data_IF_250306469786
#
_entry.id   IF_250306469786
#
_cell.length_a   1.000
_cell.length_b   1.000
_cell.length_c   1.000
_cell.angle_alpha   90.00
_cell.angle_beta   90.00
_cell.angle_gamma   90.00
#
_symmetry.space_group_name_H-M   'P 1'
#
loop_
_entity.id
_entity.type
_entity.pdbx_description
1 polymer ?
#
# COMPACT_ATOMS: atom_id res chain seq x y z
N UNK A 1 16.05 -23.29 65.20
CA UNK A 1 17.67 -22.11 65.48
C UNK A 1 17.55 -20.82 65.33
N UNK A 2 17.42 -20.06 66.25
CA UNK A 2 16.90 -18.59 66.45
C UNK A 2 17.54 -17.63 64.96
N UNK A 3 16.17 -17.01 64.91
CA UNK A 3 16.14 -15.44 65.58
C UNK A 3 16.49 -14.52 63.95
N UNK A 4 16.02 -13.47 63.78
CA UNK A 4 15.24 -12.58 64.16
C UNK A 4 14.29 -11.59 63.56
N UNK A 5 13.33 -11.26 63.58
CA UNK A 5 12.44 -9.99 62.70
C UNK A 5 13.27 -8.21 62.82
N UNK A 6 13.14 -7.56 62.07
CA UNK A 6 12.47 -6.30 61.86
C UNK A 6 13.07 -5.27 61.39
N UNK A 7 11.85 -4.63 60.73
CA UNK A 7 11.49 -3.97 59.45
C UNK A 7 11.75 -2.22 60.74
N UNK A 8 12.08 -1.13 60.83
CA UNK A 8 11.99 -0.18 61.27
C UNK A 8 11.85 1.35 60.24
N UNK A 9 10.68 1.90 60.28
CA UNK A 9 10.60 3.28 59.70
C UNK A 9 10.75 4.44 60.13
N UNK A 10 10.98 5.35 59.67
CA UNK A 10 10.65 6.85 60.35
C UNK A 10 11.66 7.42 61.24
N UNK A 11 12.63 8.16 61.09
CA UNK A 11 12.21 9.73 62.00
C UNK A 11 12.90 11.08 61.58
N UNK A 12 12.05 12.45 61.65
CA UNK A 12 12.65 13.37 60.38
C UNK A 12 13.07 14.16 61.47
N UNK A 13 13.42 15.49 60.91
CA UNK A 13 14.15 16.63 61.84
C UNK A 13 15.77 17.16 61.69
N UNK A 14 16.42 18.29 61.63
CA UNK A 14 15.55 18.96 60.94
C UNK A 14 17.36 20.44 61.15
N UNK A 15 16.94 21.58 59.96
CA UNK A 15 17.45 22.66 60.04
C UNK A 15 19.35 22.67 59.89
N UNK A 16 19.78 23.13 58.26
CA UNK A 16 20.42 24.54 58.80
C UNK A 16 20.16 24.79 56.94
N UNK A 17 19.70 26.46 57.59
CA UNK A 17 19.65 27.78 56.15
C UNK A 17 20.77 27.50 55.80
N UNK A 18 21.24 28.25 54.68
CA UNK A 18 22.11 29.22 53.83
C UNK A 18 21.17 29.43 52.67
N UNK A 19 20.57 30.88 52.36
CA UNK A 19 20.59 31.60 51.28
C UNK A 19 21.61 32.63 51.10
N UNK A 20 22.38 32.27 49.87
CA UNK A 20 23.20 33.47 49.66
C UNK A 20 22.91 33.84 48.21
N UNK A 21 22.16 34.94 48.40
CA UNK A 21 21.83 35.54 46.77
C UNK A 21 22.78 36.12 46.52
N UNK A 22 23.29 36.28 45.50
CA UNK A 22 24.24 36.86 44.42
C UNK A 22 23.22 37.47 43.44
N UNK A 23 23.06 38.52 43.38
CA UNK A 23 22.92 39.66 42.58
C UNK A 23 23.84 39.67 41.51
N UNK A 24 24.03 38.88 40.23
CA UNK A 24 24.75 39.46 39.03
C UNK A 24 23.85 39.44 38.32
N UNK A 25 23.87 41.12 37.79
CA UNK A 25 23.92 41.65 36.34
C UNK A 25 24.32 40.31 35.41
N UNK A 26 23.29 39.68 34.84
CA UNK A 26 23.97 38.90 33.55
C UNK A 26 23.04 39.54 32.73
N UNK A 27 23.30 39.79 31.67
CA UNK A 27 22.33 40.49 30.31
C UNK A 27 21.95 39.12 29.85
N UNK A 28 20.35 38.70 29.97
CA UNK A 28 19.92 37.36 29.23
C UNK A 28 20.01 37.40 27.79
N UNK A 29 21.41 36.88 27.65
CA UNK A 29 21.00 36.22 26.34
C UNK A 29 20.00 35.62 25.87
N UNK A 30 19.45 35.36 24.54
CA UNK A 30 18.06 34.97 24.97
C UNK A 30 18.22 32.67 24.58
N UNK A 31 17.68 32.17 25.38
CA UNK A 31 18.07 30.66 25.31
C UNK A 31 17.56 30.97 23.55
N UNK A 32 18.76 30.02 22.99
CA UNK A 32 18.85 29.36 21.76
C UNK A 32 17.63 28.76 21.70
N UNK A 33 16.56 29.42 21.23
CA UNK A 33 15.83 28.74 20.90
C UNK A 33 16.06 26.94 20.14
N UNK A 34 15.80 26.07 21.02
CA UNK A 34 16.54 25.03 20.34
C UNK A 34 15.38 24.79 19.34
N UNK A 35 15.96 24.84 17.78
CA UNK A 35 15.27 24.50 16.37
C UNK A 35 14.70 23.48 16.20
N UNK A 36 13.67 23.32 16.92
CA UNK A 36 12.87 21.56 16.69
C UNK A 36 12.76 21.07 16.08
N UNK A 37 14.16 19.99 15.16
CA UNK A 37 14.02 19.73 13.98
C UNK A 37 12.77 18.84 13.67
N UNK A 38 11.83 19.01 12.23
CA UNK A 38 10.79 18.50 11.76
C UNK A 38 10.99 16.67 11.50
N UNK A 39 10.12 15.71 12.20
CA UNK A 39 10.68 14.46 11.77
C UNK A 39 9.71 14.41 10.46
N UNK A 40 10.30 13.35 9.63
CA UNK A 40 9.68 13.20 8.16
C UNK A 40 9.04 12.35 8.38
N UNK A 41 7.36 11.88 7.35
CA UNK A 41 7.09 10.46 7.27
C UNK A 41 5.72 10.35 6.45
N UNK A 42 5.85 9.08 5.74
CA UNK A 42 5.83 9.02 4.21
C UNK A 42 4.61 7.47 4.51
N UNK A 43 3.97 7.20 2.89
CA UNK A 43 3.60 6.14 3.19
C UNK A 43 3.93 5.19 1.86
N UNK A 44 3.41 4.48 1.18
CA UNK A 44 3.58 3.63 0.18
C UNK A 44 3.47 4.46 -1.44
N UNK A 45 2.88 5.54 -1.31
CA UNK A 45 2.77 6.40 -2.26
C UNK A 45 4.34 7.56 -2.73
N UNK A 46 5.25 7.32 -1.13
CA UNK A 46 6.53 8.01 -1.35
C UNK A 46 7.69 7.37 -0.69
N UNK A 47 7.30 5.88 -0.07
CA UNK A 47 8.28 5.35 0.81
C UNK A 47 8.92 4.10 -0.32
N UNK A 48 9.68 4.51 -1.39
CA UNK A 48 9.81 4.29 -2.81
C UNK A 48 11.89 4.57 -3.28
N UNK A 49 13.12 3.87 -3.16
CA UNK A 49 14.09 4.19 -3.57
C UNK A 49 13.92 5.55 -4.99
N UNK A 50 12.84 4.99 -5.62
CA UNK A 50 12.85 5.92 -6.78
C UNK A 50 12.46 7.46 -6.37
N UNK A 51 11.69 7.60 -5.04
CA UNK A 51 11.27 8.94 -4.42
C UNK A 51 12.20 10.16 -4.16
N UNK A 52 13.52 9.67 -4.02
CA UNK A 52 14.36 10.33 -3.85
C UNK A 52 14.79 11.53 -4.91
N UNK A 53 14.27 10.79 -6.41
CA UNK A 53 14.62 11.39 -7.31
C UNK A 53 13.52 12.44 -7.68
N UNK A 54 12.43 12.24 -7.16
CA UNK A 54 11.66 13.74 -7.59
C UNK A 54 11.91 15.09 -6.82
N UNK A 55 12.87 14.72 -5.65
CA UNK A 55 13.56 16.17 -5.23
C UNK A 55 14.34 16.31 -5.97
N UNK A 56 14.79 16.13 -7.08
CA UNK A 56 15.84 16.59 -8.07
C UNK A 56 16.90 17.18 -7.37
N UNK A 57 17.45 18.26 -7.31
CA UNK A 57 19.20 18.58 -6.82
C UNK A 57 18.95 18.80 -5.12
N UNK A 58 17.83 18.45 -4.32
CA UNK A 58 17.31 17.98 -3.39
C UNK A 58 16.98 16.87 -2.70
N UNK A 59 17.78 15.79 -3.13
CA UNK A 59 17.31 14.64 -2.95
C UNK A 59 17.91 14.24 -1.31
N UNK A 60 18.77 14.69 -0.66
CA UNK A 60 19.12 14.46 0.23
C UNK A 60 17.94 15.22 1.41
N UNK A 61 16.98 15.46 1.13
CA UNK A 61 16.18 15.91 1.88
C UNK A 61 14.93 14.88 2.72
N UNK A 62 15.14 13.57 1.72
CA UNK A 62 14.50 12.49 2.60
C UNK A 62 15.44 11.70 3.47
N UNK A 63 16.61 12.29 3.60
CA UNK A 63 17.54 11.69 4.79
C UNK A 63 16.82 11.62 6.32
N UNK A 64 16.64 10.42 7.01
CA UNK A 64 16.09 10.34 7.99
C UNK A 64 14.65 10.26 7.67
N UNK A 65 14.01 10.03 6.50
CA UNK A 65 12.45 10.14 6.24
C UNK A 65 11.87 8.33 6.48
N UNK A 66 11.42 8.52 7.59
CA UNK A 66 10.37 7.19 7.96
C UNK A 66 9.19 7.17 6.97
N UNK A 67 8.40 5.85 7.16
CA UNK A 67 6.96 5.85 6.51
C UNK A 67 6.93 3.81 6.46
N UNK A 68 5.66 3.88 6.34
CA UNK A 68 4.85 2.16 5.91
C UNK A 68 4.75 1.82 4.66
N UNK A 69 4.66 1.15 4.30
CA UNK A 69 4.04 0.55 3.45
C UNK A 69 3.54 -1.02 3.45
N UNK A 70 2.01 -1.27 2.37
CA UNK A 70 2.09 -2.75 2.45
C UNK A 70 3.06 -3.46 1.57
N UNK A 71 4.44 -4.30 2.38
CA UNK A 71 4.51 -5.31 2.07
C UNK A 71 5.21 -6.66 2.99
N UNK A 72 4.99 -7.94 2.10
CA UNK A 72 5.66 -9.03 2.96
C UNK A 72 6.75 -9.12 2.82
N UNK A 73 7.05 -9.95 3.65
CA UNK A 73 8.96 -10.21 3.43
C UNK A 73 9.05 -11.05 2.20
N UNK A 74 9.45 -10.71 1.13
CA UNK A 74 9.99 -11.07 0.32
C UNK A 74 10.95 -11.86 0.04
N UNK A 75 11.08 -13.69 -0.79
CA UNK A 75 12.18 -14.37 -0.36
C UNK A 75 13.12 -13.69 -1.46
N UNK A 76 14.53 -14.19 -1.40
CA UNK A 76 15.45 -13.46 -2.20
C UNK A 76 14.82 -14.58 -3.64
N UNK A 77 14.51 -15.90 -3.72
CA UNK A 77 14.02 -16.82 -4.63
C UNK A 77 12.11 -15.98 -5.64
N UNK A 78 11.92 -15.00 -5.00
CA UNK A 78 10.79 -14.12 -5.57
C UNK A 78 11.52 -12.89 -6.30
N UNK A 79 12.34 -12.17 -5.52
CA UNK A 79 13.21 -11.19 -6.11
C UNK A 79 13.97 -11.32 -7.32
N UNK A 80 14.77 -12.43 -7.62
CA UNK A 80 15.65 -13.01 -8.22
C UNK A 80 14.68 -13.12 -9.57
N UNK A 81 13.59 -14.02 -9.44
CA UNK A 81 12.71 -14.32 -10.64
C UNK A 81 12.37 -12.91 -11.30
N UNK A 82 11.30 -11.70 -10.40
CA UNK A 82 11.10 -10.91 -10.64
C UNK A 82 12.53 -9.86 -11.40
N UNK A 83 13.78 -10.04 -10.91
CA UNK A 83 14.73 -9.63 -11.86
C UNK A 83 15.39 -10.33 -12.65
N UNK A 84 15.17 -11.15 -13.09
CA UNK A 84 14.72 -11.99 -14.57
C UNK A 84 13.67 -11.53 -15.55
N UNK A 85 12.73 -10.82 -14.80
CA UNK A 85 11.78 -10.32 -15.70
C UNK A 85 12.28 -9.06 -16.26
N UNK A 86 13.14 -7.94 -15.42
CA UNK A 86 13.55 -6.89 -15.31
C UNK A 86 14.80 -7.05 -14.44
N UNK A 87 15.68 -6.78 -14.54
CA UNK A 87 17.43 -6.90 -14.01
C UNK A 87 17.64 -5.11 -13.26
N UNK A 88 16.59 -4.67 -13.91
CA UNK A 88 16.89 -3.16 -13.39
C UNK A 88 16.25 -2.45 -12.13
N UNK A 89 15.31 -3.63 -11.67
CA UNK A 89 14.19 -3.32 -10.50
C UNK A 89 15.77 -3.29 -9.00
N UNK A 90 15.21 -1.99 -8.31
CA UNK A 90 15.75 -1.81 -6.99
C UNK A 90 14.48 -1.49 -6.56
N UNK A 91 12.85 -1.56 -6.13
CA UNK A 91 12.00 -1.90 -5.84
C UNK A 91 11.34 -3.27 -5.96
N UNK A 92 10.51 -2.95 -5.22
CA UNK A 92 9.86 -4.48 -5.00
C UNK A 92 8.23 -4.06 -4.74
N UNK A 93 7.74 -3.06 -4.15
CA UNK A 93 6.25 -2.21 -3.77
C UNK A 93 5.44 -2.97 -4.83
N UNK A 94 4.13 -3.59 -4.50
CA UNK A 94 3.19 -4.25 -4.87
C UNK A 94 3.27 -5.20 -6.05
N UNK A 95 4.98 -6.06 -6.33
CA UNK A 95 4.79 -6.81 -6.90
C UNK A 95 4.44 -7.96 -7.20
N UNK A 96 4.52 -8.37 -5.50
CA UNK A 96 3.78 -9.84 -5.55
C UNK A 96 2.26 -9.62 -5.44
N UNK A 97 1.42 -8.37 -5.02
CA UNK A 97 0.29 -8.12 -4.79
C UNK A 97 0.01 -8.49 -6.74
N UNK A 98 0.78 -7.70 -7.51
CA UNK A 98 0.68 -7.94 -8.97
C UNK A 98 0.80 -9.42 -9.59
N UNK A 99 1.65 -10.16 -8.62
CA UNK A 99 1.48 -11.86 -9.06
C UNK A 99 0.60 -11.89 -8.70
N UNK A 100 0.37 -12.09 -7.80
CA UNK A 100 -1.06 -12.41 -7.10
C UNK A 100 -2.60 -12.61 -7.35
N UNK A 101 -2.62 -11.10 -8.14
CA UNK A 101 -3.77 -10.73 -8.95
C UNK A 101 -4.28 -11.42 -9.49
N UNK A 102 -3.27 -11.66 -10.96
CA UNK A 102 -2.82 -12.47 -12.23
C UNK A 102 -3.01 -14.25 -11.64
N UNK A 103 -2.21 -14.70 -10.83
CA UNK A 103 -2.06 -15.98 -10.28
C UNK A 103 -3.53 -16.58 -9.90
N UNK A 104 -4.68 -15.51 -9.12
CA UNK A 104 -6.07 -15.73 -8.46
C UNK A 104 -7.03 -15.64 -9.91
N UNK A 105 -6.69 -14.81 -10.94
CA UNK A 105 -7.68 -14.61 -11.71
C UNK A 105 -7.78 -15.83 -12.84
N UNK A 106 -6.31 -16.17 -13.03
CA UNK A 106 -6.21 -17.79 -14.01
C UNK A 106 -6.79 -18.91 -13.41
N UNK A 107 -6.60 -18.88 -12.01
CA UNK A 107 -7.26 -20.09 -11.24
C UNK A 107 -8.68 -20.03 -11.32
N UNK A 108 -9.07 -18.49 -10.99
CA UNK A 108 -10.41 -18.55 -10.59
C UNK A 108 -11.36 -18.61 -12.03
N UNK A 109 -10.87 -18.39 -13.10
CA UNK A 109 -11.49 -19.07 -14.67
C UNK A 109 -11.06 -20.52 -14.91
N UNK A 110 -10.14 -20.87 -14.85
CA UNK A 110 -9.71 -22.53 -14.74
C UNK A 110 -10.84 -23.31 -13.60
N UNK A 111 -11.37 -22.99 -12.75
CA UNK A 111 -11.96 -23.51 -11.14
C UNK A 111 -13.56 -23.26 -12.29
N UNK A 112 -13.80 -21.99 -12.60
CA UNK A 112 -15.25 -22.08 -13.08
C UNK A 112 -15.13 -22.10 -14.64
N UNK A 113 -14.12 -23.29 -15.20
CA UNK A 113 -14.36 -23.77 -16.28
C UNK A 113 -14.78 -22.62 -17.38
N UNK A 114 -14.81 -21.39 -17.58
CA UNK A 114 -15.18 -20.63 -19.13
C UNK A 114 -14.23 -19.41 -18.71
N UNK A 115 -14.19 -18.22 -19.67
CA UNK A 115 -13.62 -16.98 -19.31
C UNK A 115 -14.52 -15.93 -18.58
N UNK A 116 -15.91 -16.26 -18.37
CA UNK A 116 -16.84 -15.57 -18.61
C UNK A 116 -16.57 -14.27 -17.53
N UNK A 117 -16.39 -13.66 -17.54
CA UNK A 117 -15.71 -12.58 -15.70
C UNK A 117 -16.83 -12.89 -15.21
N UNK A 118 -18.06 -12.76 -14.99
CA UNK A 118 -19.40 -13.35 -13.69
C UNK A 118 -18.87 -14.34 -13.00
N UNK A 119 -18.79 -15.41 -13.64
CA UNK A 119 -18.70 -16.94 -13.71
C UNK A 119 -16.82 -17.11 -12.82
N UNK A 120 -15.96 -16.05 -13.29
CA UNK A 120 -14.80 -15.82 -12.89
C UNK A 120 -14.56 -14.98 -11.62
N UNK A 121 -15.22 -13.96 -11.45
CA UNK A 121 -15.71 -13.37 -10.04
C UNK A 121 -16.27 -14.14 -9.18
N UNK A 122 -17.16 -15.15 -9.11
CA UNK A 122 -17.46 -16.05 -8.24
C UNK A 122 -16.49 -17.03 -7.62
N UNK A 123 -15.37 -17.30 -8.05
CA UNK A 123 -14.35 -17.61 -7.27
C UNK A 123 -13.42 -17.24 -6.70
N UNK A 124 -13.03 -15.77 -7.20
CA UNK A 124 -11.75 -15.56 -6.82
C UNK A 124 -11.79 -15.66 -5.19
N UNK A 125 -12.88 -15.07 -4.70
CA UNK A 125 -12.28 -15.56 -3.15
C UNK A 125 -12.22 -16.52 -2.48
N UNK A 126 -13.17 -18.11 -2.82
CA UNK A 126 -12.84 -19.26 -3.04
C UNK A 126 -11.57 -19.36 -3.21
N UNK A 127 -10.90 -18.81 -4.54
CA UNK A 127 -9.47 -19.21 -4.85
C UNK A 127 -8.40 -19.26 -3.41
N UNK A 128 -8.69 -18.77 -2.73
CA UNK A 128 -8.23 -18.06 -1.24
C UNK A 128 -8.41 -18.73 0.17
N UNK A 129 -9.48 -19.70 0.13
CA UNK A 129 -10.34 -20.34 1.15
C UNK A 129 -11.11 -21.36 0.85
N UNK A 130 -10.73 -22.48 2.00
CA UNK A 130 -11.31 -23.47 2.41
C UNK A 130 -10.84 -24.38 1.29
N UNK A 131 -10.09 -24.85 0.56
CA UNK A 131 -9.70 -26.12 -0.26
C UNK A 131 -8.45 -26.39 -0.25
N UNK A 132 -7.72 -26.85 -1.01
CA UNK A 132 -6.70 -27.34 -0.82
C UNK A 132 -5.26 -26.91 -0.68
N UNK A 133 -4.51 -26.62 -0.29
CA UNK A 133 -3.61 -24.91 0.19
C UNK A 133 -2.38 -25.96 -1.14
N UNK A 134 -2.23 -24.63 -2.13
CA UNK A 134 -0.99 -24.83 -3.15
C UNK A 134 -0.60 -23.31 -2.86
N UNK A 135 1.09 -23.46 -3.40
CA UNK A 135 1.89 -22.58 -3.06
C UNK A 135 2.14 -21.76 -4.63
N UNK A 136 2.32 -22.44 -5.35
CA UNK A 136 2.28 -21.89 -6.95
C UNK A 136 1.59 -21.88 -7.62
N UNK A 137 1.48 -21.30 -8.86
CA UNK A 137 0.62 -21.14 -10.13
C UNK A 137 0.35 -22.12 -10.91
N UNK A 138 1.52 -22.91 -11.04
CA UNK A 138 1.32 -24.17 -11.34
C UNK A 138 0.82 -25.54 -10.27
N UNK A 139 1.23 -25.50 -9.66
CA UNK A 139 0.51 -26.56 -8.52
C UNK A 139 -1.09 -26.53 -8.17
N UNK A 140 -1.29 -24.71 -8.25
CA UNK A 140 -2.84 -24.83 -8.05
C UNK A 140 -3.42 -25.11 -9.18
N UNK A 141 -3.04 -24.66 -10.56
CA UNK A 141 -3.53 -25.19 -11.84
C UNK A 141 -4.00 -26.42 -12.44
N UNK A 142 -3.09 -27.03 -11.47
CA UNK A 142 -3.33 -28.63 -11.45
C UNK A 142 -4.41 -29.21 -10.73
N UNK A 143 -4.37 -28.76 -9.45
CA UNK A 143 -5.15 -28.62 -8.80
C UNK A 143 -7.05 -28.44 -9.15
N UNK A 144 -7.03 -27.37 -9.83
CA UNK A 144 -7.95 -26.60 -10.21
C UNK A 144 -8.40 -27.21 -11.51
N UNK A 145 -7.65 -28.03 -12.54
CA UNK A 145 -7.83 -28.67 -13.42
C UNK A 145 -8.51 -30.29 -13.56
N UNK A 146 -8.47 -30.50 -12.22
CA UNK A 146 -8.25 -31.90 -11.74
C UNK A 146 -10.17 -31.57 -11.22
N UNK A 147 -10.88 -30.13 -11.09
CA UNK A 147 -11.97 -29.86 -10.17
C UNK A 147 -11.71 -30.17 -9.02
N UNK A 148 -10.79 -29.64 -7.87
CA UNK A 148 -10.24 -29.46 -6.73
C UNK A 148 -10.53 -27.93 -6.52
N UNK A 149 -11.07 -27.63 -5.52
CA UNK A 149 -11.02 -26.72 -4.62
C UNK A 149 -9.54 -26.09 -4.11
N UNK A 150 -9.19 -24.74 -4.57
CA UNK A 150 -7.67 -24.72 -4.07
C UNK A 150 -7.68 -23.54 -2.84
N UNK A 151 -6.61 -23.48 -1.77
CA UNK A 151 -6.37 -22.29 -0.68
C UNK A 151 -5.33 -21.89 -1.24
N UNK A 152 -4.68 -20.95 -2.44
CA UNK A 152 -3.93 -20.40 -3.37
C UNK A 152 -3.31 -19.23 -1.68
N UNK A 153 -1.86 -20.18 -1.14
CA UNK A 153 -1.06 -19.55 -0.54
C UNK A 153 0.26 -18.46 -0.94
N UNK A 154 0.40 -17.72 -1.10
CA UNK A 154 1.73 -17.15 -2.29
C UNK A 154 2.25 -16.19 -1.87
N UNK A 155 2.77 -15.39 -2.15
CA UNK A 155 3.91 -14.39 -2.24
C UNK A 155 3.02 -13.34 -1.43
N UNK A 156 1.79 -12.52 -1.74
CA UNK A 156 1.62 -11.53 -0.64
C UNK A 156 0.44 -11.96 0.29
N UNK A 157 -0.06 -13.36 -0.41
CA UNK A 157 -1.28 -13.84 0.47
C UNK A 157 -0.39 -15.28 1.32
N UNK A 158 0.19 -14.94 2.53
CA UNK A 158 1.06 -15.21 3.45
C UNK A 158 0.20 -16.53 4.30
N UNK A 159 -1.03 -15.75 5.25
CA UNK A 159 -1.66 -15.80 6.71
C UNK A 159 -2.93 -16.41 6.28
N UNK A 160 -3.55 -15.57 5.54
CA UNK A 160 -5.22 -16.13 5.44
C UNK A 160 -5.66 -15.48 4.06
N UNK A 161 -6.90 -15.70 3.65
CA UNK A 161 -7.13 -15.07 2.29
C UNK A 161 -8.16 -14.21 2.19
N UNK A 162 -8.78 -14.17 1.29
CA UNK A 162 -9.51 -13.03 1.21
C UNK A 162 -10.99 -12.96 2.13
N UNK A 163 -11.45 -11.60 2.45
CA UNK A 163 -13.18 -11.30 3.36
C UNK A 163 -13.82 -11.89 1.80
N UNK A 164 -14.97 -11.95 2.77
CA UNK A 164 -16.38 -11.81 1.79
C UNK A 164 -16.18 -10.74 1.04
N UNK A 165 -15.86 -8.82 1.20
CA UNK A 165 -15.72 -8.41 -0.34
C UNK A 165 -14.82 -8.53 -1.00
N UNK A 166 -13.82 -9.42 -1.03
CA UNK A 166 -12.56 -9.89 -1.73
C UNK A 166 -11.14 -9.01 -1.88
N UNK A 167 -10.56 -8.74 -0.60
CA UNK A 167 -9.78 -7.80 -0.17
C UNK A 167 -9.15 -9.09 0.56
N UNK A 168 -7.36 -8.74 1.44
CA UNK A 168 -6.83 -9.80 2.11
C UNK A 168 -7.95 -9.66 3.55
N UNK A 169 -7.85 -10.55 4.25
CA UNK A 169 -8.07 -10.35 5.33
C UNK A 169 -6.97 -10.05 6.74
N UNK A 170 -6.06 -10.70 6.19
CA UNK A 170 -4.43 -9.98 7.21
C UNK A 170 -3.69 -9.58 5.94
N UNK A 171 -2.66 -8.15 6.62
CA UNK A 171 -1.86 -7.64 5.93
C UNK A 171 -0.88 -7.86 7.16
N UNK A 172 0.46 -7.44 6.19
CA UNK A 172 2.09 -7.43 6.34
C UNK A 172 2.43 -5.86 5.65
N UNK A 173 2.88 -4.87 6.94
CA UNK A 173 3.23 -3.82 6.12
C UNK A 173 4.63 -3.61 6.90
N UNK A 174 5.71 -3.50 6.28
CA UNK A 174 6.80 -3.03 6.41
C UNK A 174 7.01 -1.28 6.83
N UNK A 175 7.79 -1.39 7.80
CA UNK A 175 7.98 0.26 8.14
C UNK A 175 9.77 0.51 7.59
N UNK A 176 9.55 1.46 6.83
CA UNK A 176 10.72 1.99 5.74
C UNK A 176 11.46 3.47 6.80
N UNK A 177 12.78 3.02 6.45
CA UNK A 177 13.82 4.14 6.90
C UNK A 177 14.70 4.53 5.64
N UNK A 178 14.86 5.84 5.12
CA UNK A 178 15.70 6.32 4.20
C UNK A 178 16.91 6.67 4.99
N UNK A 179 18.26 5.75 4.56
CA UNK A 179 19.35 6.12 4.86
C UNK A 179 20.53 6.79 4.05
N UNK A 180 20.67 8.26 3.73
CA UNK A 180 20.63 9.20 2.90
C UNK A 180 19.48 9.39 1.80
N UNK A 181 19.84 8.82 0.45
CA UNK A 181 18.76 8.88 -0.51
C UNK A 181 18.41 7.70 -0.81
N UNK A 182 18.75 6.57 0.08
CA UNK A 182 17.92 5.34 -0.77
C UNK A 182 17.32 4.53 0.99
N UNK A 183 16.25 3.52 0.30
CA UNK A 183 15.97 3.20 1.44
C UNK A 183 16.83 2.03 2.27
N UNK A 184 16.98 1.51 3.52
CA UNK A 184 18.04 1.11 4.05
C UNK A 184 17.08 -0.07 4.46
N UNK A 185 17.44 -1.31 3.99
CA UNK A 185 16.69 -2.78 4.20
C UNK A 185 17.11 -3.53 5.58
N UNK A 186 18.03 -2.93 5.83
CA UNK A 186 18.59 -3.23 7.39
C UNK A 186 18.21 -2.85 8.42
N UNK A 187 17.31 -1.65 8.22
CA UNK A 187 15.86 -0.60 9.24
C UNK A 187 14.71 -1.29 9.08
N UNK A 188 14.05 -2.24 7.80
CA UNK A 188 13.31 -2.57 7.89
C UNK A 188 12.69 -3.30 9.06
N UNK A 189 11.46 -3.48 9.37
CA UNK A 189 10.39 -4.02 10.37
C UNK A 189 9.22 -4.26 9.98
N UNK A 190 8.65 -5.12 10.11
CA UNK A 190 7.92 -5.80 9.06
C UNK A 190 6.69 -6.27 10.78
N UNK A 191 5.51 -5.56 10.35
CA UNK A 191 3.96 -5.56 11.11
C UNK A 191 3.24 -6.20 10.63
N UNK A 192 2.76 -7.36 11.34
CA UNK A 192 0.94 -7.76 11.05
C UNK A 192 -0.06 -6.92 10.86
N UNK A 193 -0.73 -7.15 10.71
CA UNK A 193 -2.64 -6.82 10.47
C UNK A 193 -3.09 -7.56 10.15
N UNK A 194 -4.71 -6.95 10.36
CA UNK A 194 -5.80 -7.65 9.92
C UNK A 194 -6.30 -8.75 10.82
N UNK A 195 -7.18 -10.08 10.88
CA UNK A 195 -7.40 -10.98 11.56
C UNK A 195 -7.45 -12.19 10.63
N UNK A 196 -7.63 -12.89 11.00
CA UNK A 196 -7.44 -14.23 9.99
C UNK A 196 -8.93 -14.98 9.89
N UNK A 197 -9.77 -14.53 11.22
CA UNK A 197 -11.21 -14.76 11.62
C UNK A 197 -12.27 -14.26 10.60
N UNK A 198 -11.34 -13.05 9.93
CA UNK A 198 -12.05 -12.45 8.80
C UNK A 198 -11.87 -12.72 7.37
N UNK A 199 -11.66 -13.76 7.40
CA UNK A 199 -11.63 -14.37 6.27
C UNK A 199 -12.90 -15.22 5.73
N UNK A 200 -13.42 -15.03 4.37
CA UNK A 200 -14.42 -15.50 3.88
C UNK A 200 -14.80 -17.60 4.23
N UNK A 201 -15.74 -17.75 4.84
CA UNK A 201 -16.08 -19.24 5.27
C UNK A 201 -17.12 -19.65 4.00
N UNK A 202 -17.51 -18.28 3.36
CA UNK A 202 -18.56 -19.12 1.95
C UNK A 202 -17.87 -20.09 1.11
N UNK A 203 -18.45 -20.83 0.48
CA UNK A 203 -18.33 -21.61 -0.27
C UNK A 203 -18.19 -21.08 -1.38
N UNK A 204 -16.94 -21.93 -2.51
CA UNK A 204 -17.05 -20.85 -3.58
C UNK A 204 -18.39 -22.17 -4.69
N UNK A 205 -18.74 -21.53 -5.92
CA UNK A 205 -19.25 -22.61 -6.31
C UNK A 205 -18.40 -23.63 -7.12
N UNK A 206 -19.27 -24.94 -7.10
CA UNK A 206 -18.18 -25.81 -7.88
C UNK A 206 -17.47 -25.89 -8.51
N UNK A 207 -15.96 -26.27 -8.15
CA UNK A 207 -15.45 -26.27 -9.66
C UNK A 207 -15.37 -27.26 -10.54
N UNK A 208 -15.40 -26.88 -11.77
CA UNK A 208 -15.70 -28.24 -13.07
C UNK A 208 -14.44 -28.49 -13.18
N UNK A 209 -14.22 -30.27 -13.79
CA UNK A 209 -13.30 -30.56 -13.73
C UNK A 209 -13.04 -30.37 -15.59
N UNK A 210 -11.74 -30.15 -15.61
CA UNK A 210 -11.90 -30.47 -17.12
C UNK A 210 -11.77 -31.76 -17.92
N UNK A 211 -12.48 -32.06 -19.27
CA UNK A 211 -12.00 -33.23 -19.53
C UNK A 211 -10.76 -33.82 -20.50
N UNK A 212 -10.73 -34.85 -20.50
CA UNK A 212 -9.66 -35.72 -21.40
C UNK A 212 -9.42 -34.73 -22.74
N UNK A 213 -10.58 -33.85 -23.35
CA UNK A 213 -10.63 -33.20 -24.78
C UNK A 213 -11.20 -31.86 -24.20
N UNK A 214 -10.46 -31.40 -25.55
CA UNK A 214 -10.72 -29.85 -25.08
C UNK A 214 -12.03 -29.69 -25.01
N UNK A 215 -13.29 -28.75 -24.67
CA UNK A 215 -14.36 -28.63 -25.40
C UNK A 215 -14.20 -27.62 -26.46
N UNK A 216 -14.68 -27.50 -27.23
CA UNK A 216 -14.76 -26.67 -28.58
C UNK A 216 -15.85 -25.29 -27.89
N UNK A 217 -16.39 -25.27 -26.89
CA UNK A 217 -17.01 -24.19 -26.14
C UNK A 217 -15.82 -23.90 -24.80
N UNK A 218 -14.79 -23.81 -25.33
CA UNK A 218 -13.53 -23.84 -23.91
C UNK A 218 -12.62 -22.96 -24.62
N UNK A 219 -12.94 -22.55 -25.84
CA UNK A 219 -11.91 -22.13 -26.88
C UNK A 219 -11.74 -20.50 -27.28
N UNK A 220 -11.49 -19.62 -26.15
CA UNK A 220 -11.13 -18.22 -26.30
C UNK A 220 -10.19 -18.21 -24.94
N UNK A 221 -8.79 -17.91 -25.53
CA UNK A 221 -7.75 -17.49 -24.34
C UNK A 221 -8.44 -16.49 -23.18
N UNK A 222 -8.04 -17.06 -22.01
CA UNK A 222 -8.42 -15.73 -20.94
C UNK A 222 -7.84 -14.74 -21.40
N UNK A 223 -8.11 -13.50 -21.56
CA UNK A 223 -7.79 -12.00 -21.88
C UNK A 223 -7.45 -11.26 -20.39
N UNK A 224 -6.24 -11.12 -20.12
CA UNK A 224 -6.16 -9.87 -19.04
C UNK A 224 -5.76 -8.43 -19.83
N UNK A 225 -6.10 -7.35 -18.72
CA UNK A 225 -6.06 -6.29 -19.89
C UNK A 225 -5.53 -5.39 -18.14
N UNK A 226 -4.04 -4.37 -18.94
CA UNK A 226 -3.36 -3.85 -17.67
C UNK A 226 -4.34 -2.81 -17.59
N UNK A 227 -4.28 -2.33 -16.26
CA UNK A 227 -4.45 -0.83 -16.09
C UNK A 227 -3.81 -0.12 -14.85
N UNK A 228 -2.27 -0.45 -15.13
CA UNK A 228 -1.33 -0.35 -14.46
C UNK A 228 -0.89 0.95 -14.15
N UNK A 229 -0.09 2.17 -13.24
CA UNK A 229 -0.01 3.71 -13.36
C UNK A 229 1.13 3.93 -13.99
N UNK A 230 1.18 3.16 -15.41
CA UNK A 230 2.73 3.51 -15.90
C UNK A 230 3.04 4.93 -16.61
N UNK A 231 2.46 5.93 -16.53
CA UNK A 231 2.19 7.53 -15.90
C UNK A 231 1.75 8.09 -15.12
N UNK A 232 2.03 9.79 -15.30
CA UNK A 232 1.40 10.22 -13.93
C UNK A 232 2.48 9.86 -12.50
N UNK A 233 1.97 10.58 -11.78
CA UNK A 233 2.62 10.84 -10.42
C UNK A 233 2.36 9.60 -9.67
N UNK A 234 2.30 8.43 -9.97
CA UNK A 234 2.34 7.16 -9.63
C UNK A 234 3.36 5.98 -10.13
N UNK A 235 3.49 6.79 -11.29
CA UNK A 235 4.51 6.24 -12.10
C UNK A 235 6.02 5.52 -11.52
N UNK A 236 6.17 6.08 -10.51
CA UNK A 236 6.97 5.63 -9.71
C UNK A 236 6.72 4.03 -9.25
N UNK A 237 5.99 3.86 -8.49
CA UNK A 237 5.32 2.47 -8.82
C UNK A 237 5.35 1.37 -9.45
N UNK A 238 5.42 1.49 -11.25
CA UNK A 238 5.40 0.97 -12.14
C UNK A 238 6.13 -0.11 -12.24
N UNK A 239 7.13 0.00 -12.43
CA UNK A 239 8.57 -1.33 -12.37
C UNK A 239 7.98 -2.19 -11.27
N UNK A 240 7.92 -2.58 -10.86
CA UNK A 240 7.70 -3.43 -9.50
C UNK A 240 6.29 -4.25 -9.78
N UNK A 241 5.52 -3.13 -10.24
CA UNK A 241 4.19 -3.89 -10.17
C UNK A 241 3.41 -4.55 -11.81
N UNK A 242 4.76 -4.06 -13.12
CA UNK A 242 4.82 -4.58 -14.18
C UNK A 242 5.35 -5.79 -14.28
N UNK A 243 6.69 -5.67 -13.05
CA UNK A 243 7.24 -7.15 -13.25
C UNK A 243 6.58 -7.93 -12.78
N UNK A 244 6.24 -8.36 -11.57
CA UNK A 244 5.28 -8.67 -11.08
C UNK A 244 3.89 -9.84 -11.67
N UNK A 245 3.17 -8.84 -12.54
CA UNK A 245 2.22 -9.09 -13.47
C UNK A 245 2.76 -9.82 -14.55
N UNK A 246 3.77 -9.71 -15.19
CA UNK A 246 4.73 -10.25 -16.51
C UNK A 246 5.48 -11.63 -15.77
N UNK A 247 5.72 -11.79 -14.33
CA UNK A 247 6.47 -12.93 -14.04
C UNK A 247 5.18 -14.26 -13.69
N UNK A 248 3.87 -13.53 -13.13
CA UNK A 248 2.63 -14.42 -12.70
C UNK A 248 2.26 -15.04 -14.43
N UNK A 249 2.06 -14.35 -15.67
CA UNK A 249 1.40 -14.46 -16.79
C UNK A 249 2.32 -15.33 -17.47
N UNK A 250 3.93 -15.25 -17.30
CA UNK A 250 4.99 -16.08 -17.72
C UNK A 250 5.22 -17.95 -16.56
N UNK A 251 4.99 -17.92 -15.98
CA UNK A 251 4.33 -19.09 -14.98
C UNK A 251 3.20 -19.10 -15.17
N UNK A 252 1.93 -18.92 -15.23
CA UNK A 252 0.82 -19.04 -15.79
C UNK A 252 1.00 -19.82 -17.33
N UNK A 253 1.57 -19.53 -18.06
CA UNK A 253 1.57 -20.06 -19.39
C UNK A 253 2.49 -21.00 -19.30
N UNK A 254 3.17 -20.96 -18.81
CA UNK A 254 4.47 -22.22 -18.73
C UNK A 254 3.98 -23.38 -17.85
N UNK A 255 2.69 -23.20 -17.12
CA UNK A 255 2.24 -24.22 -16.58
C UNK A 255 1.06 -24.30 -17.18
N UNK A 256 0.97 -24.15 -18.54
CA UNK A 256 -0.02 -24.71 -19.52
C UNK A 256 -0.99 -24.08 -19.62
N UNK A 257 -0.82 -22.89 -19.09
CA UNK A 257 -2.37 -21.81 -19.84
C UNK A 257 -3.32 -22.40 -19.05
N UNK A 258 -4.51 -21.50 -19.25
CA UNK A 258 -5.97 -21.85 -18.70
C UNK A 258 -7.10 -22.15 -19.44
N UNK A 259 -7.83 -23.07 -19.06
CA UNK A 259 -8.27 -24.24 -19.99
C UNK A 259 -7.69 -24.84 -21.37
N UNK A 260 -6.49 -24.63 -21.71
CA UNK A 260 -5.72 -25.62 -22.33
C UNK A 260 -5.19 -24.27 -23.25
N UNK A 261 -5.11 -22.83 -22.80
CA UNK A 261 -5.08 -21.89 -23.67
C UNK A 261 -4.02 -20.95 -23.25
N UNK A 262 -2.56 -20.31 -23.64
CA UNK A 262 -2.64 -19.48 -22.96
C UNK A 262 -3.01 -18.05 -22.70
N UNK A 263 -2.91 -17.74 -21.44
CA UNK A 263 -3.29 -16.25 -21.15
C UNK A 263 -2.62 -15.49 -21.93
N UNK A 264 -3.50 -14.21 -22.42
CA UNK A 264 -2.83 -13.05 -23.18
C UNK A 264 -3.15 -12.18 -22.61
N UNK A 265 -1.96 -10.79 -22.74
CA UNK A 265 -2.11 -9.87 -22.09
C UNK A 265 -2.41 -8.73 -23.21
N UNK A 266 -3.62 -7.79 -22.56
CA UNK A 266 -3.76 -6.21 -23.16
C UNK A 266 -2.71 -5.28 -22.39
N UNK A 267 -1.61 -4.36 -22.14
CA UNK A 267 -1.11 -3.52 -21.89
C UNK A 267 -2.07 -2.81 -21.62
N UNK A 268 -1.94 -2.38 -20.68
CA UNK A 268 -3.02 -0.54 -20.57
C UNK A 268 -2.35 0.49 -19.35
N UNK A 269 -2.66 1.81 -19.14
CA UNK A 269 -2.47 2.90 -18.47
C UNK A 269 -3.38 3.38 -17.78
N UNK A 270 -3.23 3.36 -16.75
CA UNK A 270 -4.25 4.66 -15.45
C UNK A 270 -4.22 5.41 -15.68
N UNK A 271 -2.55 6.23 -16.70
CA UNK A 271 -2.08 7.72 -15.98
C UNK A 271 -2.12 8.20 -14.76
N UNK A 272 -2.23 7.76 -13.83
CA UNK A 272 -2.94 8.72 -12.75
C UNK A 272 -3.91 9.51 -12.66
N UNK A 273 -4.62 9.30 -14.46
CA UNK A 273 -5.85 10.02 -14.62
C UNK A 273 -7.05 9.41 -15.19
N UNK A 274 -7.76 10.01 -14.63
CA UNK A 274 -9.43 10.01 -14.88
C UNK A 274 -9.63 9.30 -16.19
N UNK A 275 -9.51 10.64 -17.10
CA UNK A 275 -9.68 10.37 -18.41
C UNK A 275 -8.49 9.52 -18.96
N UNK A 276 -7.47 8.96 -18.87
CA UNK A 276 -6.67 8.17 -19.63
C UNK A 276 -7.29 6.65 -18.90
N UNK A 277 -7.30 6.45 -17.69
CA UNK A 277 -7.71 5.42 -16.96
C UNK A 277 -9.42 4.84 -18.19
N UNK A 278 -10.28 5.44 -18.09
CA UNK A 278 -11.39 5.27 -18.94
C UNK A 278 -11.36 5.16 -19.99
N UNK A 279 -10.49 5.93 -21.24
CA UNK A 279 -10.32 5.47 -22.17
C UNK A 279 -9.53 4.06 -22.40
N UNK A 280 -8.85 3.80 -21.44
CA UNK A 280 -7.90 2.49 -21.59
C UNK A 280 -9.30 1.42 -21.26
N UNK A 281 -9.88 1.47 -20.11
CA UNK A 281 -11.34 0.60 -19.76
C UNK A 281 -11.88 0.37 -21.13
N UNK A 282 -12.29 1.41 -22.02
CA UNK A 282 -13.09 1.15 -23.03
C UNK A 282 -12.66 0.41 -24.11
N UNK A 283 -10.83 0.93 -24.14
CA UNK A 283 -10.15 -0.20 -25.04
C UNK A 283 -10.33 -1.40 -25.29
N UNK A 284 -10.11 -2.24 -23.43
CA UNK A 284 -10.15 -3.13 -22.57
C UNK A 284 -11.17 -4.19 -23.58
N UNK A 285 -13.06 -3.18 -23.53
CA UNK A 285 -13.90 -3.62 -23.92
C UNK A 285 -14.00 -3.76 -25.20
N UNK A 286 -13.11 -3.04 -25.78
CA UNK A 286 -13.62 -3.73 -27.79
C UNK A 286 -12.69 -4.72 -27.32
N UNK A 287 -11.57 -4.42 -26.64
CA UNK A 287 -10.49 -6.00 -27.21
C UNK A 287 -11.07 -7.38 -26.38
N UNK A 288 -11.81 -7.25 -26.06
CA UNK A 288 -12.67 -8.41 -24.93
C UNK A 288 -11.60 -8.99 -23.68
N UNK A 289 -11.28 -8.31 -22.97
CA UNK A 289 -10.71 -8.34 -21.77
C UNK A 289 -11.68 -8.64 -21.07
N UNK A 290 -11.19 -9.59 -20.07
CA UNK A 290 -12.12 -10.32 -18.84
C UNK A 290 -11.96 -9.56 -17.57
N UNK A 291 -10.75 -9.61 -17.18
CA UNK A 291 -9.91 -9.25 -16.02
C UNK A 291 -8.87 -8.09 -16.52
N UNK A 292 -9.47 -6.81 -15.72
CA UNK A 292 -8.63 -5.73 -15.94
C UNK A 292 -7.29 -6.13 -14.49
N UNK A 293 -6.16 -5.85 -14.51
CA UNK A 293 -5.41 -5.93 -13.05
C UNK A 293 -5.20 -4.42 -12.96
N UNK A 294 -5.65 -4.09 -12.15
CA UNK A 294 -5.43 -2.76 -11.57
C UNK A 294 -6.92 -2.10 -11.09
N UNK A 295 -6.97 -0.50 -11.08
CA UNK A 295 -6.47 0.77 -11.36
C UNK A 295 -4.95 0.51 -10.27
N UNK A 296 -4.19 1.10 -10.73
CA UNK A 296 -2.83 1.25 -9.68
C UNK A 296 -3.55 2.51 -8.37
N UNK A 297 -4.10 3.60 -8.84
CA UNK A 297 -4.60 4.47 -7.95
C UNK A 297 -5.78 4.01 -7.31
N UNK A 298 -5.92 4.52 -6.10
CA UNK A 298 -7.81 4.05 -5.45
C UNK A 298 -8.61 5.55 -6.18
N UNK A 299 -8.35 6.33 -6.31
CA UNK A 299 -9.26 7.46 -6.83
C UNK A 299 -9.37 7.02 -8.22
N UNK A 300 -8.36 6.38 -8.92
CA UNK A 300 -8.94 5.78 -10.15
C UNK A 300 -9.37 4.77 -10.09
N UNK A 301 -9.51 3.67 -9.75
CA UNK A 301 -10.36 2.76 -9.37
C UNK A 301 -11.91 3.11 -9.59
N UNK A 302 -11.90 4.35 -8.25
CA UNK A 302 -13.57 4.96 -8.20
C UNK A 302 -13.78 5.53 -9.36
N UNK A 303 -13.39 6.09 -10.28
CA UNK A 303 -13.75 6.76 -11.15
C UNK A 303 -13.96 5.40 -12.70
N UNK A 304 -13.48 4.52 -12.45
CA UNK A 304 -13.74 3.74 -13.74
C UNK A 304 -14.24 2.30 -12.93
N UNK A 305 -14.40 2.06 -12.24
CA UNK A 305 -15.36 1.01 -11.87
C UNK A 305 -16.58 1.11 -11.99
N UNK A 306 -17.64 2.26 -12.34
CA UNK A 306 -19.11 2.15 -12.70
C UNK A 306 -19.04 1.69 -14.28
N UNK A 307 -17.92 1.98 -14.98
CA UNK A 307 -17.92 1.38 -16.55
C UNK A 307 -17.46 -0.20 -16.23
N UNK A 308 -16.35 -0.15 -15.58
CA UNK A 308 -16.11 -2.20 -15.52
C UNK A 308 -17.44 -2.23 -15.13
N UNK A 309 -18.42 -2.56 -14.08
CA UNK A 309 -19.16 -2.53 -14.23
C UNK A 309 -20.50 -3.24 -15.18
N UNK A 310 -20.59 -1.99 -15.66
CA UNK A 310 -21.69 -1.93 -16.44
C UNK A 310 -21.12 -2.61 -17.70
N UNK A 311 -19.62 -2.85 -18.40
CA UNK A 311 -19.03 -4.05 -19.37
C UNK A 311 -19.06 -4.73 -18.69
N UNK A 312 -19.37 -5.21 -17.27
CA UNK A 312 -19.57 -6.64 -16.79
C UNK A 312 -18.12 -7.10 -16.49
N UNK A 313 -17.06 -6.85 -16.80
CA UNK A 313 -15.53 -7.06 -16.54
C UNK A 313 -14.99 -7.12 -15.20
N UNK A 314 -14.17 -8.01 -14.71
CA UNK A 314 -13.42 -7.75 -13.64
C UNK A 314 -12.94 -6.57 -13.13
N UNK A 315 -12.47 -5.99 -12.29
CA UNK A 315 -11.40 -4.40 -11.88
C UNK A 315 -10.46 -5.57 -10.84
N UNK A 316 -9.51 -5.86 -11.13
CA UNK A 316 -8.83 -6.72 -9.85
C UNK A 316 -7.58 -5.97 -9.71
N UNK A 317 -7.32 -4.81 -8.71
CA UNK A 317 -6.45 -3.74 -8.20
C UNK A 317 -4.86 -4.63 -7.45
N UNK A 318 -3.93 -4.38 -7.53
CA UNK A 318 -2.60 -5.02 -6.80
C UNK A 318 -2.26 -3.66 -5.95
N UNK A 319 -2.61 -2.42 -6.01
CA UNK A 319 -2.18 -1.47 -5.30
C UNK A 319 -3.16 -0.37 -4.78
N UNK A 320 -4.19 -0.77 -4.85
CA UNK A 320 -5.39 0.81 -4.21
C UNK A 320 -5.82 0.72 -2.76
N UNK A 321 -5.21 1.48 -1.85
CA UNK A 321 -5.57 0.49 -0.41
C UNK A 321 -7.00 1.84 0.37
N UNK A 322 -7.51 2.89 -0.46
CA UNK A 322 -8.71 3.31 0.12
C UNK A 322 -9.38 2.63 0.82
N UNK A 323 -10.15 2.77 1.80
CA UNK A 323 -10.05 1.69 2.42
C UNK A 323 -11.80 1.82 2.16
N UNK A 324 -12.71 2.89 1.29
CA UNK A 324 -14.15 3.03 1.05
C UNK A 324 -14.17 2.36 -0.22
N UNK A 325 -13.21 2.27 -0.78
CA UNK A 325 -13.76 1.44 -1.75
C UNK A 325 -14.20 -0.45 -1.37
N UNK A 326 -13.97 -1.08 -0.42
CA UNK A 326 -14.84 -2.22 0.27
C UNK A 326 -16.21 -1.72 0.18
N UNK A 327 -16.20 -0.86 0.14
CA UNK A 327 -18.25 -0.47 0.10
C UNK A 327 -18.98 0.04 -0.99
N UNK A 328 -18.16 0.07 -2.82
CA UNK A 328 -18.58 0.64 -3.63
C UNK A 328 -19.64 -0.66 -3.76
N UNK A 329 -20.33 -0.38 -4.66
CA UNK A 329 -21.20 -1.16 -5.42
C UNK A 329 -20.62 -1.33 -6.54
N UNK A 330 -20.31 -2.38 -6.47
CA UNK A 330 -19.72 -2.92 -7.77
C UNK A 330 -19.87 -4.83 -8.69
N UNK A 331 -20.96 -4.79 -8.25
CA UNK A 331 -21.68 -5.77 -8.42
C UNK A 331 -21.23 -7.04 -8.28
N UNK A 332 -20.20 -7.79 -7.42
CA UNK A 332 -19.50 -8.73 -7.01
C UNK A 332 -17.75 -8.60 -8.05
N UNK A 333 -17.52 -7.80 -8.74
CA UNK A 333 -17.15 -7.60 -9.94
C UNK A 333 -15.51 -6.49 -9.33
N UNK A 334 -15.45 -6.11 -7.79
CA UNK A 334 -14.16 -5.81 -7.65
C UNK A 334 -13.35 -6.06 -6.75
N UNK A 335 -12.13 -6.38 -6.98
CA UNK A 335 -11.63 -7.28 -5.95
C UNK A 335 -10.26 -6.51 -5.61
N UNK A 336 -8.84 -6.99 -4.48
CA UNK A 336 -7.65 -6.12 -4.51
C UNK A 336 -7.17 -6.92 -3.95
N UNK A 337 -6.06 -7.25 -3.82
CA UNK A 337 -4.49 -7.98 -3.70
C UNK A 337 -3.85 -7.35 -2.79
N UNK A 338 -4.09 -5.59 -2.68
CA UNK A 338 -3.49 -4.82 -1.50
C UNK A 338 -4.20 -4.94 -0.30
N UNK A 339 -4.03 -4.72 0.71
CA UNK A 339 -4.81 -4.57 1.92
C UNK A 339 -5.13 -3.19 1.39
N UNK A 340 -6.40 -2.81 2.87
CA UNK A 340 -7.06 -1.69 3.15
C UNK A 340 -6.18 -0.53 4.09
N UNK A 341 -6.04 0.75 3.69
CA UNK A 341 -5.83 1.88 4.74
C UNK A 341 -6.42 1.72 6.19
N UNK A 342 -7.26 0.70 5.85
CA UNK A 342 -7.89 1.12 7.91
C UNK A 342 -7.00 -0.51 8.26
N UNK A 343 -5.76 -0.97 7.49
CA UNK A 343 -5.26 -1.84 8.31
C UNK A 343 -4.13 -1.34 8.60
N UNK A 344 -3.52 -0.11 7.74
CA UNK A 344 -2.43 1.04 7.48
C UNK A 344 -2.33 1.79 8.79
N UNK A 345 -3.18 2.17 8.76
CA UNK A 345 -3.50 3.59 9.97
C UNK A 345 -3.11 3.08 10.86
N UNK A 346 -2.66 2.29 11.78
CA UNK A 346 -2.34 2.40 13.01
C UNK A 346 -0.96 1.72 12.99
N UNK A 347 -0.22 1.05 11.92
CA UNK A 347 1.07 1.08 11.77
C UNK A 347 1.70 1.97 11.88
N UNK A 348 0.74 3.13 10.85
CA UNK A 348 1.58 4.34 10.56
C UNK A 348 1.75 4.90 11.98
N UNK A 349 0.65 5.37 12.15
CA UNK A 349 0.58 5.68 13.69
C UNK A 349 2.01 5.86 14.68
N UNK A 350 1.67 4.32 14.92
CA UNK A 350 2.93 3.68 15.81
C UNK A 350 4.03 4.23 15.56
N UNK A 351 4.72 3.81 13.71
CA UNK A 351 5.75 4.21 13.61
C UNK A 351 5.96 5.82 13.69
N UNK A 352 5.01 6.57 13.84
CA UNK A 352 5.20 8.32 14.08
C UNK A 352 4.94 8.42 15.51
N UNK A 353 4.74 7.92 16.15
CA UNK A 353 4.52 7.87 18.06
C UNK A 353 5.61 7.05 18.79
N UNK A 354 6.49 6.34 18.44
CA UNK A 354 7.75 5.90 18.80
C UNK A 354 8.38 6.86 19.05
N UNK A 355 8.69 7.75 18.08
CA UNK A 355 9.44 9.22 18.11
C UNK A 355 9.66 9.91 18.96
N UNK A 356 7.98 9.92 19.50
CA UNK A 356 7.35 11.02 20.64
C UNK A 356 7.53 12.46 20.06
N UNK A 357 6.56 12.63 18.82
CA UNK A 357 6.24 13.69 18.72
C UNK A 357 5.49 14.78 19.54
N UNK A 358 5.47 16.11 20.05
CA UNK A 358 3.82 16.82 20.31
C UNK A 358 3.46 17.14 19.29
N UNK A 359 3.59 17.28 18.51
CA UNK A 359 2.81 18.42 17.61
C UNK A 359 3.04 17.59 16.15
N UNK A 360 1.76 16.83 15.27
CA UNK A 360 1.96 16.35 13.92
C UNK A 360 1.25 16.96 13.12
N UNK A 361 1.73 17.38 11.93
CA UNK A 361 1.02 17.81 10.47
C UNK A 361 1.11 16.52 10.08
N UNK A 362 -0.44 16.21 9.79
CA UNK A 362 -0.72 15.42 7.95
C UNK A 362 -0.81 16.41 6.88
N UNK A 363 0.00 16.13 6.04
CA UNK A 363 -0.93 16.48 4.72
C UNK A 363 -0.87 15.66 3.58
N UNK A 364 -2.10 15.71 2.63
CA UNK A 364 -2.94 14.04 1.86
C UNK A 364 -2.98 14.62 0.42
N UNK A 365 -2.70 14.62 -0.12
CA UNK A 365 -3.24 14.85 -1.96
C UNK A 365 -4.57 14.90 -1.52
N UNK A 366 -5.37 15.69 -2.42
CA UNK A 366 -6.85 15.85 -1.85
C UNK A 366 -7.97 15.22 -2.85
N UNK A 367 -7.17 13.39 -2.80
CA UNK A 367 -8.31 12.73 -3.37
C UNK A 367 -8.97 11.48 -2.58
N UNK A 368 -9.48 10.64 -2.85
CA UNK A 368 -9.89 9.83 -1.76
C UNK A 368 -8.71 8.97 -1.43
N UNK A 369 -7.91 8.56 -1.57
CA UNK A 369 -6.34 7.81 -1.24
C UNK A 369 -5.99 8.84 0.15
N UNK A 370 -5.44 9.88 -0.54
CA UNK A 370 -5.08 10.65 0.58
C UNK A 370 -5.77 11.31 1.67
N UNK A 371 -7.08 11.73 1.75
CA UNK A 371 -8.49 11.90 2.68
C UNK A 371 -8.45 10.98 3.27
N UNK A 372 -8.98 9.65 2.79
CA UNK A 372 -8.99 8.33 3.97
C UNK A 372 -8.05 7.63 4.43
N UNK A 373 -6.70 7.78 4.01
CA UNK A 373 -5.68 7.83 5.02
C UNK A 373 -4.97 8.94 6.10
N UNK A 374 -5.17 9.93 5.48
CA UNK A 374 -4.82 11.32 6.67
C UNK A 374 -6.18 10.87 7.65
N UNK A 375 -7.61 10.63 7.77
CA UNK A 375 -8.29 10.50 8.79
C UNK A 375 -8.55 9.17 9.56
N UNK A 376 -8.07 8.41 8.51
CA UNK A 376 -7.16 7.08 9.28
C UNK A 376 -6.31 7.05 10.36
N UNK A 377 -5.22 7.92 10.32
CA UNK A 377 -3.96 8.35 10.83
C UNK A 377 -4.47 9.04 12.27
N UNK A 378 -5.31 10.16 11.92
CA UNK A 378 -5.17 11.45 12.85
C UNK A 378 -6.49 10.33 13.90
N UNK A 379 -7.43 9.48 13.28
CA UNK A 379 -7.96 8.67 14.30
C UNK A 379 -7.23 7.95 15.08
N UNK A 380 -6.44 7.29 14.40
CA UNK A 380 -5.25 6.37 15.56
C UNK A 380 -4.41 7.28 16.55
N UNK A 381 -3.65 8.04 16.05
CA UNK A 381 -3.46 9.45 17.27
C UNK A 381 -3.77 9.65 17.84
N UNK A 382 -5.38 10.09 17.64
CA UNK A 382 -6.20 10.58 19.15
C UNK A 382 -6.41 9.54 19.63
N UNK A 383 -6.96 7.94 19.60
CA UNK A 383 -6.72 6.82 19.89
C UNK A 383 -5.63 6.73 21.21
N UNK A 384 -4.45 7.14 20.56
CA UNK A 384 -3.11 7.36 21.21
C UNK A 384 -2.94 8.50 22.14
N UNK A 385 -3.81 8.99 22.55
CA UNK A 385 -3.96 10.35 22.98
C UNK A 385 -3.11 11.32 22.74
N UNK A 386 -2.82 11.45 21.57
CA UNK A 386 -2.71 13.18 21.03
C UNK A 386 -4.05 13.90 20.42
N UNK A 387 -4.32 15.18 21.45
CA UNK A 387 -5.67 15.57 21.17
C UNK A 387 -5.52 16.42 19.90
N UNK A 388 -6.75 17.17 19.23
CA UNK A 388 -6.60 17.59 18.03
C UNK A 388 -6.24 18.59 17.85
N UNK A 389 -5.77 19.58 19.11
CA UNK A 389 -5.05 20.86 19.20
C UNK A 389 -3.18 20.42 18.86
N UNK A 390 -3.33 19.19 19.02
CA UNK A 390 -1.43 18.65 18.85
C UNK A 390 -1.72 18.04 17.61
N UNK A 391 -2.49 17.90 16.77
CA UNK A 391 -3.01 17.24 15.23
C UNK A 391 -3.31 18.76 14.13
N UNK A 392 -2.48 18.88 13.01
CA UNK A 392 -2.70 19.80 12.27
C UNK A 392 -2.90 19.06 10.95
N UNK A 393 -4.24 18.79 9.83
CA UNK A 393 -4.18 18.72 8.73
C UNK A 393 -4.62 19.92 7.64
N UNK A 394 -3.98 19.49 6.70
CA UNK A 394 -3.31 19.84 5.59
C UNK A 394 -4.08 19.16 4.15
N UNK A 395 -4.59 19.52 3.13
CA UNK A 395 -4.99 19.17 1.54
C UNK A 395 -3.40 19.88 0.41
N UNK A 396 -3.13 18.95 -0.25
CA UNK A 396 -3.17 19.68 -1.52
C UNK A 396 -3.30 19.12 -2.87
N UNK A 397 -3.81 20.16 -3.65
CA UNK A 397 -4.65 19.28 -4.98
C UNK A 397 -3.36 18.64 -5.70
N UNK A 398 -3.79 17.09 -6.33
CA UNK A 398 -2.91 16.76 -6.83
C UNK A 398 -2.58 17.15 -8.54
N UNK A 399 -1.76 17.45 -9.10
CA UNK A 399 -1.54 17.53 -10.78
C UNK A 399 -2.43 16.84 -11.07
N UNK A 400 -3.48 18.02 -12.54
CA UNK A 400 -4.38 16.68 -13.28
C UNK A 400 -4.05 15.73 -14.04
N UNK A 401 -2.48 16.30 -14.45
CA UNK A 401 -1.39 14.93 -15.33
C UNK A 401 -0.04 15.47 -15.41
N UNK A 402 0.78 14.45 -15.86
CA UNK A 402 1.98 15.15 -16.26
C UNK A 402 2.82 16.10 -16.29
N UNK A 403 1.71 17.16 -17.43
CA UNK A 403 2.07 18.30 -18.18
C UNK A 403 1.55 19.72 -17.00
N UNK A 404 0.96 19.05 -16.09
CA UNK A 404 -0.05 20.16 -14.98
C UNK A 404 0.94 20.55 -14.26
N UNK A 405 1.01 22.53 -14.01
CA UNK A 405 1.77 23.26 -12.62
C UNK A 405 1.86 22.06 -11.61
N UNK A 406 3.19 22.11 -11.00
CA UNK A 406 3.53 21.45 -9.88
C UNK A 406 3.13 21.80 -9.06
N UNK A 407 2.75 21.11 -7.81
CA UNK A 407 2.12 21.78 -6.11
C UNK A 407 3.32 22.11 -6.31
N UNK A 408 2.52 23.82 -5.52
CA UNK A 408 3.05 24.70 -5.13
C UNK A 408 2.33 24.59 -3.70
N UNK A 409 3.60 24.07 -2.59
CA UNK A 409 2.88 23.83 -1.11
C UNK A 409 3.54 25.01 -0.16
N UNK A 410 3.83 26.45 -1.01
CA UNK A 410 4.54 27.56 -0.03
C UNK A 410 3.57 27.77 1.24
N UNK A 411 2.72 27.99 1.20
CA UNK A 411 1.68 28.23 2.30
C UNK A 411 1.00 27.37 3.28
N UNK A 412 0.89 26.00 3.11
CA UNK A 412 0.96 24.34 3.33
C UNK A 412 2.25 24.49 4.48
N UNK A 413 3.46 24.67 4.22
CA UNK A 413 4.63 24.50 4.86
C UNK A 413 4.40 25.88 5.86
N UNK A 414 4.11 27.45 5.18
CA UNK A 414 4.08 28.32 6.27
C UNK A 414 3.06 28.40 7.67
N UNK A 415 2.09 27.15 7.59
CA UNK A 415 1.54 26.79 8.47
C UNK A 415 1.61 25.85 8.86
N UNK A 416 2.17 25.19 8.86
CA UNK A 416 2.79 23.65 9.44
C UNK A 416 4.40 24.54 10.38
N UNK A 417 5.18 25.45 9.89
CA UNK A 417 5.68 26.06 10.55
C UNK A 417 5.15 27.01 11.71
N UNK A 418 3.95 27.67 11.77
CA UNK A 418 3.49 28.57 12.62
C UNK A 418 2.53 27.56 13.40
N UNK A 419 2.03 26.52 13.30
CA UNK A 419 1.68 25.14 13.84
C UNK A 419 3.00 25.18 15.41
N UNK A 420 3.95 24.76 14.78
CA UNK A 420 5.59 24.36 15.13
C UNK A 420 4.94 22.70 15.38
N UNK A 421 4.91 22.10 14.18
CA UNK A 421 4.83 20.69 14.34
C UNK A 421 6.17 20.62 14.18
N UNK A 422 6.27 19.04 15.09
CA UNK A 422 7.69 18.68 15.12
C UNK A 422 7.78 16.91 14.70
N UNK A 423 6.74 16.81 14.01
CA UNK A 423 6.42 15.80 12.72
C UNK A 423 5.47 15.82 11.65
N UNK A 424 6.00 15.75 10.27
CA UNK A 424 5.24 15.97 9.27
C UNK A 424 4.95 14.60 8.69
N UNK A 425 3.68 14.19 8.68
CA UNK A 425 3.27 12.60 7.80
C UNK A 425 2.99 13.63 6.34
N UNK A 426 3.26 12.97 5.29
CA UNK A 426 3.02 13.65 3.58
C UNK A 426 2.47 12.07 2.86
N UNK A 427 0.98 12.29 2.82
CA UNK A 427 0.61 11.06 1.99
C UNK A 427 0.26 11.81 0.73
N UNK A 428 1.24 11.21 -0.25
CA UNK A 428 1.00 11.23 -1.76
C UNK A 428 2.03 10.38 -2.63
N UNK A 429 2.27 10.91 -3.90
CA UNK A 429 3.03 10.31 -4.72
C UNK A 429 4.43 10.56 -5.11
N UNK A 430 4.83 10.93 -6.19
CA UNK A 430 5.86 11.39 -6.44
C UNK A 430 5.45 12.90 -6.42
N UNK A 431 4.36 13.59 -6.65
CA UNK A 431 4.37 14.95 -6.64
C UNK A 431 4.16 15.67 -5.30
N UNK A 432 4.53 14.40 -4.63
CA UNK A 432 4.24 15.04 -2.79
C UNK A 432 5.95 15.68 -2.48
N UNK A 433 7.09 15.22 -3.37
CA UNK A 433 8.05 15.87 -3.08
C UNK A 433 7.99 17.29 -2.82
N UNK A 434 7.35 17.77 -3.43
CA UNK A 434 6.60 19.58 -3.73
C UNK A 434 6.60 19.81 -2.35
N UNK A 435 5.83 19.35 -1.16
CA UNK A 435 5.64 19.68 0.41
C UNK A 435 7.10 19.58 1.05
N UNK A 436 7.85 18.43 1.02
CA UNK A 436 9.08 18.39 1.39
C UNK A 436 10.19 19.82 0.82
N UNK A 437 9.67 20.00 0.18
CA UNK A 437 10.96 21.22 -1.01
C UNK A 437 9.93 22.79 0.10
N UNK A 438 8.40 22.68 -0.10
CA UNK A 438 7.93 23.57 0.33
C UNK A 438 8.43 23.57 2.23
N UNK A 439 8.30 23.06 2.94
CA UNK A 439 8.78 23.26 4.29
C UNK A 439 10.37 23.77 4.09
N UNK A 440 11.56 23.16 3.16
CA UNK A 440 12.98 23.55 3.32
C UNK A 440 12.96 24.95 2.89
N UNK A 441 12.18 25.34 1.67
CA UNK A 441 12.05 26.60 1.51
C UNK A 441 11.39 27.69 2.03
N UNK A 442 10.88 27.40 3.63
CA UNK A 442 10.44 28.04 4.45
C UNK A 442 11.07 27.87 5.41
N UNK A 443 12.15 27.45 5.62
CA UNK A 443 12.94 27.23 6.75
C UNK A 443 12.68 26.61 7.86
N UNK A 444 11.72 25.34 7.85
CA UNK A 444 11.94 24.31 8.68
C UNK A 444 13.31 23.44 8.74
N UNK A 445 13.48 23.19 9.71
CA UNK A 445 15.18 22.29 9.80
C UNK A 445 14.59 21.01 10.15
N UNK A 446 14.74 20.19 8.60
CA UNK A 446 14.13 18.59 8.05
C UNK A 446 15.44 17.79 9.36
N UNK A 447 14.81 16.44 10.06
CA UNK A 447 15.84 16.09 10.76
C UNK A 447 15.90 15.17 10.34
N UNK A 448 17.54 14.83 9.63
CA UNK A 448 18.79 14.22 8.94
C UNK A 448 19.14 13.03 9.77
#
# INVERSE_FOLDING_TARGET
MFMTRASRAATLAACATFLLATSACGTEEPEEATTTQVRLYGTDGNMLNSYAAELKERANLVDGMKGTTPLTPLPDTFKDRLRAVDPTLTDYLYSAEAYDAVAISAIAAQLAGTTDPAAIAKQIVGVTNGGERCETAAACLALARAGRDVEYRSVSLTRAGFTDAGEPSTASYATLHFDGQQLNDGKTEFVGAGSESAASTKKPPRAKKQGNKADPRSGAPLVLGGLLPKTGDLAIANPPLAAGTALAIREVNAAGGVLGEPVVWIDGDDGTSPAVAKATVASHVEAGVHVIIGAGGSGISRQVLPDVVEAGLVLFSPSNTDASLTELKDNGLYFRTSPPDSLQGRALADVILRDGPQKVAIVARDDSYGKGLQETVRVELERAGLGDDRVKLLGYAPPEDSKATPVDFRKGAEEIKAFGADAVLIIGFGESAAVIRGLADVGVQLRQ
#
